data_IF_306241250205
#
_entry.id   IF_306241250205
#
_cell.length_a   1.000
_cell.length_b   1.000
_cell.length_c   1.000
_cell.angle_alpha   90.00
_cell.angle_beta   90.00
_cell.angle_gamma   90.00
#
_symmetry.space_group_name_H-M   'P 1'
#
loop_
_entity.id
_entity.type
_entity.pdbx_description
1 polymer ?
#
# COMPACT_ATOMS: atom_id res chain seq x y z
N UNK A 1 -9.11 -26.33 0.57
CA UNK A 1 -9.20 -26.99 1.78
C UNK A 1 -9.61 -26.37 3.59
N UNK A 2 -8.09 -25.95 4.04
CA UNK A 2 -8.13 -25.48 5.10
C UNK A 2 -9.23 -23.87 5.71
N UNK A 3 -9.31 -23.22 4.59
CA UNK A 3 -9.99 -22.09 5.03
C UNK A 3 -11.46 -22.39 5.40
N UNK A 4 -12.50 -23.08 4.31
CA UNK A 4 -13.70 -23.82 3.91
C UNK A 4 -13.78 -24.30 5.50
N UNK A 5 -13.02 -25.72 5.59
CA UNK A 5 -13.06 -25.73 7.16
C UNK A 5 -12.92 -25.61 8.77
N UNK A 6 -13.42 -24.30 8.60
CA UNK A 6 -12.32 -23.43 9.71
C UNK A 6 -14.18 -22.71 9.13
N UNK A 7 -14.34 -22.30 8.47
CA UNK A 7 -16.29 -21.59 8.18
C UNK A 7 -17.20 -22.49 8.80
N UNK A 8 -16.94 -24.24 8.40
CA UNK A 8 -17.46 -24.91 8.65
C UNK A 8 -17.83 -25.37 10.10
N UNK A 9 -16.84 -25.21 11.14
CA UNK A 9 -16.27 -25.72 12.25
C UNK A 9 -16.70 -24.12 12.95
N UNK A 10 -16.57 -23.25 12.66
CA UNK A 10 -16.79 -22.04 13.38
C UNK A 10 -17.89 -21.51 13.06
N UNK A 11 -18.93 -21.90 11.63
CA UNK A 11 -20.25 -21.29 11.32
C UNK A 11 -20.20 -19.53 11.91
N UNK A 12 -18.62 -18.90 11.31
CA UNK A 12 -18.12 -17.80 10.97
C UNK A 12 -18.01 -17.40 9.73
N UNK A 13 -18.14 -16.43 8.78
CA UNK A 13 -17.62 -15.76 7.89
C UNK A 13 -16.10 -15.36 8.02
N UNK A 14 -15.76 -16.00 6.74
CA UNK A 14 -14.21 -15.31 6.74
C UNK A 14 -13.51 -15.05 5.57
N UNK A 15 -12.85 -13.69 5.89
CA UNK A 15 -12.08 -12.96 4.97
C UNK A 15 -10.22 -13.84 4.66
N UNK A 16 -10.17 -13.50 3.78
CA UNK A 16 -8.63 -13.38 3.45
C UNK A 16 -7.80 -12.94 2.67
N UNK A 17 -6.73 -12.21 2.94
CA UNK A 17 -6.04 -11.21 1.57
C UNK A 17 -5.52 -11.86 0.47
N UNK A 18 -6.46 -11.17 -0.57
CA UNK A 18 -6.15 -11.83 -2.28
C UNK A 18 -5.00 -10.50 -3.11
N UNK A 19 -4.32 -11.77 -3.34
CA UNK A 19 -3.31 -10.81 -4.43
C UNK A 19 -3.17 -11.31 -5.56
N UNK A 20 -2.33 -10.45 -6.67
CA UNK A 20 -1.95 -10.99 -7.97
C UNK A 20 -0.52 -10.63 -7.71
N UNK A 21 0.30 -11.89 -7.40
CA UNK A 21 1.97 -11.86 -7.25
C UNK A 21 2.62 -12.68 -8.14
N UNK A 22 3.38 -11.68 -9.03
CA UNK A 22 4.53 -12.29 -9.95
C UNK A 22 5.03 -13.20 -10.17
N UNK A 23 5.32 -13.37 -8.54
CA UNK A 23 5.73 -14.67 -8.61
C UNK A 23 5.22 -16.62 -8.39
N UNK A 24 3.80 -16.21 -8.69
CA UNK A 24 2.28 -17.29 -9.03
C UNK A 24 2.08 -16.88 -9.90
N UNK A 25 1.90 -16.70 -11.11
CA UNK A 25 1.01 -15.72 -12.06
C UNK A 25 -0.15 -16.68 -12.50
N UNK A 26 -1.25 -15.66 -12.64
CA UNK A 26 -2.30 -16.77 -12.05
C UNK A 26 -2.88 -16.95 -11.08
N UNK A 27 -2.35 -17.32 -9.87
CA UNK A 27 -3.06 -17.99 -8.94
C UNK A 27 -3.87 -17.33 -7.96
N UNK A 28 -4.19 -16.01 -8.54
CA UNK A 28 -5.71 -15.49 -7.96
C UNK A 28 -6.89 -15.82 -8.33
N UNK A 29 -6.75 -16.19 -9.81
CA UNK A 29 -8.00 -16.98 -10.56
C UNK A 29 -8.23 -18.38 -9.58
N UNK A 30 -7.23 -18.96 -9.71
CA UNK A 30 -7.72 -20.47 -9.00
C UNK A 30 -8.13 -20.51 -7.49
N UNK A 31 -7.69 -19.23 -6.67
CA UNK A 31 -7.70 -19.22 -5.23
C UNK A 31 -9.62 -18.21 -5.53
N UNK A 32 -9.97 -17.57 -6.16
CA UNK A 32 -11.25 -16.64 -6.72
C UNK A 32 -12.35 -18.00 -6.96
N UNK A 33 -11.96 -18.89 -7.97
CA UNK A 33 -12.72 -20.20 -8.32
C UNK A 33 -13.12 -21.05 -6.97
N UNK A 34 -11.94 -21.04 -5.96
CA UNK A 34 -12.41 -21.88 -4.84
C UNK A 34 -12.98 -21.06 -3.96
N UNK A 35 -12.75 -19.55 -3.44
CA UNK A 35 -13.94 -18.90 -3.03
C UNK A 35 -15.02 -18.70 -3.65
N UNK A 36 -15.64 -19.10 -5.25
CA UNK A 36 -17.12 -19.11 -5.80
C UNK A 36 -17.64 -20.00 -5.24
N UNK A 37 -16.84 -21.63 -5.34
CA UNK A 37 -17.24 -22.73 -4.84
C UNK A 37 -17.81 -22.72 -3.32
N UNK A 38 -17.12 -22.15 -2.79
CA UNK A 38 -17.21 -22.04 -0.93
C UNK A 38 -18.89 -21.47 -0.94
N UNK A 39 -19.27 -20.28 -1.51
CA UNK A 39 -20.08 -19.41 -1.25
C UNK A 39 -21.18 -20.12 -1.62
N UNK A 40 -20.94 -21.38 -3.22
CA UNK A 40 -22.30 -21.73 -3.61
C UNK A 40 -22.32 -22.78 -2.30
N UNK A 41 -21.66 -23.56 -1.60
CA UNK A 41 -21.83 -24.31 -0.77
C UNK A 41 -22.32 -23.57 0.52
N UNK A 42 -22.63 -22.52 0.37
CA UNK A 42 -23.05 -21.79 1.54
C UNK A 42 -22.19 -21.39 2.91
N UNK A 43 -20.87 -21.57 2.63
CA UNK A 43 -19.80 -20.55 3.42
C UNK A 43 -19.40 -19.30 3.21
N UNK A 44 -19.28 -18.69 3.95
CA UNK A 44 -19.22 -17.08 3.34
C UNK A 44 -17.82 -16.52 3.71
N UNK A 45 -16.99 -17.08 2.61
CA UNK A 45 -15.59 -17.02 2.75
C UNK A 45 -15.63 -15.72 1.36
N UNK A 46 -15.00 -14.27 1.65
CA UNK A 46 -14.47 -13.65 0.71
C UNK A 46 -12.67 -13.47 0.60
N UNK A 47 -12.43 -12.96 -0.49
CA UNK A 47 -10.86 -12.06 -0.54
C UNK A 47 -10.91 -10.93 -0.30
N UNK A 48 -9.71 -10.38 0.50
CA UNK A 48 -9.53 -9.02 0.21
C UNK A 48 -8.59 -8.65 -0.75
N UNK A 49 -8.92 -7.46 -1.22
CA UNK A 49 -8.10 -6.59 -2.43
C UNK A 49 -7.71 -5.41 -1.87
N UNK A 50 -6.47 -4.93 -2.04
CA UNK A 50 -6.02 -3.45 -1.72
C UNK A 50 -6.81 -2.54 -2.99
N UNK A 51 -6.92 -1.51 -3.51
CA UNK A 51 -7.03 -1.23 -4.21
C UNK A 51 -5.78 -0.14 -5.28
N UNK A 52 -5.02 -0.30 -4.93
CA UNK A 52 -3.85 -0.08 -5.21
C UNK A 52 -2.56 -1.25 -5.11
N UNK A 53 -1.92 -1.10 -6.03
CA UNK A 53 -0.29 -2.20 -5.94
C UNK A 53 -0.04 -1.91 -4.55
N UNK A 54 0.36 -3.02 -4.24
CA UNK A 54 0.84 -3.42 -2.24
C UNK A 54 2.53 -3.80 -2.89
N UNK A 55 2.98 -2.86 -2.17
CA UNK A 55 4.37 -2.41 -2.59
C UNK A 55 5.22 -2.00 -1.07
N UNK A 56 6.51 -2.29 -1.53
CA UNK A 56 7.75 -1.87 -0.39
C UNK A 56 8.06 -0.75 -0.88
N UNK A 57 8.14 0.41 -0.03
CA UNK A 57 9.21 1.64 0.07
C UNK A 57 11.03 1.30 -0.47
N UNK A 58 11.37 1.80 -0.43
CA UNK A 58 12.85 2.21 -0.07
C UNK A 58 13.78 3.38 -0.56
N UNK A 59 14.28 3.81 0.51
CA UNK A 59 14.95 4.94 0.74
C UNK A 59 16.15 4.82 1.60
N UNK A 60 16.44 6.10 1.56
CA UNK A 60 17.49 6.67 3.05
C UNK A 60 17.41 6.94 4.24
N UNK A 61 16.38 6.88 4.37
CA UNK A 61 15.70 7.37 5.39
C UNK A 61 14.78 5.79 5.91
N UNK A 62 14.16 5.32 5.28
CA UNK A 62 13.51 4.10 5.14
C UNK A 62 13.90 2.86 5.89
N UNK A 63 13.17 1.83 6.23
CA UNK A 63 13.74 0.58 6.92
C UNK A 63 14.98 0.09 5.81
N UNK A 64 14.68 -0.48 4.46
CA UNK A 64 15.77 -0.61 3.52
C UNK A 64 15.92 0.22 2.36
N UNK A 65 16.83 0.13 1.47
CA UNK A 65 16.97 0.10 0.13
C UNK A 65 18.24 -0.78 -0.42
N UNK A 66 18.34 -0.72 -1.34
CA UNK A 66 19.13 -2.00 -1.96
C UNK A 66 20.79 -1.82 -1.43
N UNK A 67 21.50 -1.16 -1.00
CA UNK A 67 22.40 -1.08 -0.51
C UNK A 67 22.80 -1.20 1.23
N UNK A 68 21.48 -1.11 1.84
CA UNK A 68 21.21 -0.99 3.44
C UNK A 68 22.04 -2.26 4.13
N UNK A 69 22.33 -3.26 3.12
CA UNK A 69 22.95 -4.51 3.81
C UNK A 69 24.39 -4.68 3.36
N UNK A 70 25.09 -3.67 2.67
CA UNK A 70 26.23 -3.99 2.85
C UNK A 70 27.33 -3.49 3.96
N UNK A 71 28.41 -3.61 3.86
CA UNK A 71 28.98 -3.28 5.10
C UNK A 71 29.58 -2.43 4.84
N UNK A 72 29.63 -1.37 4.05
CA UNK A 72 30.39 -0.16 3.70
C UNK A 72 29.23 0.74 3.92
N UNK A 73 28.23 0.38 3.90
CA UNK A 73 26.52 1.01 4.28
C UNK A 73 26.38 1.42 5.65
N UNK A 74 26.50 0.21 6.30
CA UNK A 74 26.04 -0.12 7.84
C UNK A 74 27.44 0.51 8.46
N UNK A 75 28.23 0.84 8.44
CA UNK A 75 29.34 2.05 8.85
C UNK A 75 28.53 3.72 8.80
N UNK A 76 28.05 3.74 8.12
CA UNK A 76 27.53 4.74 8.21
C UNK A 76 25.89 4.84 8.36
N UNK A 77 25.40 4.05 8.43
CA UNK A 77 23.68 3.73 8.63
C UNK A 77 23.38 4.71 9.93
N UNK A 78 24.04 4.71 10.95
CA UNK A 78 23.70 5.70 12.33
C UNK A 78 24.39 7.12 11.89
N UNK A 79 24.44 7.75 10.89
CA UNK A 79 24.54 9.18 10.55
C UNK A 79 23.77 9.70 10.49
N UNK A 80 23.26 10.95 10.47
CA UNK A 80 22.35 11.79 9.84
C UNK A 80 22.37 11.76 8.42
N UNK A 81 21.00 12.25 7.53
CA UNK A 81 20.85 11.70 6.27
C UNK A 81 21.90 12.54 5.45
N UNK A 82 22.13 13.93 5.66
CA UNK A 82 23.44 15.02 5.52
C UNK A 82 24.52 14.24 5.63
N UNK A 83 25.11 13.50 6.40
CA UNK A 83 26.10 12.70 6.56
C UNK A 83 25.89 11.62 6.06
N UNK A 84 25.10 10.96 6.09
CA UNK A 84 24.93 9.72 4.45
C UNK A 84 25.23 10.17 3.35
N UNK A 85 24.61 11.49 3.10
CA UNK A 85 24.92 12.20 1.46
C UNK A 85 25.91 12.26 1.43
N UNK A 86 26.95 13.25 2.57
CA UNK A 86 28.63 13.59 1.58
C UNK A 86 29.27 12.34 1.77
N UNK A 87 29.05 10.97 2.46
CA UNK A 87 29.72 9.93 2.21
C UNK A 87 29.28 9.01 0.92
N UNK A 88 28.07 9.07 0.65
CA UNK A 88 27.77 8.04 -0.23
C UNK A 88 27.81 8.96 -1.82
N UNK A 89 27.83 10.06 -1.55
CA UNK A 89 28.31 11.11 -3.06
C UNK A 89 29.98 11.10 -3.21
N UNK A 90 30.99 10.37 -2.35
CA UNK A 90 32.02 10.22 -2.89
C UNK A 90 32.16 9.08 -3.74
N UNK A 91 32.87 9.31 -5.40
CA UNK A 91 32.88 7.92 -5.72
C UNK A 91 33.76 6.88 -5.40
N UNK A 92 34.59 7.13 -4.70
CA UNK A 92 35.24 6.18 -4.07
C UNK A 92 34.12 4.82 -3.29
N UNK A 93 33.44 5.38 -2.45
CA UNK A 93 32.37 4.92 -1.84
C UNK A 93 30.81 4.49 -3.27
N UNK A 94 30.37 4.99 -3.74
CA UNK A 94 29.67 4.62 -4.70
C UNK A 94 30.46 3.35 -5.60
N UNK A 95 31.74 3.44 -5.78
CA UNK A 95 32.17 2.40 -6.93
C UNK A 95 32.69 1.17 -5.60
N UNK A 96 32.70 1.89 -4.54
CA UNK A 96 32.58 0.09 -3.59
C UNK A 96 31.15 -0.23 -3.74
N UNK A 97 30.53 0.32 -2.79
CA UNK A 97 29.21 -0.34 -3.01
C UNK A 97 28.41 -0.89 -4.06
N UNK A 98 28.72 -0.57 -5.17
CA UNK A 98 28.08 -0.91 -6.77
C UNK A 98 28.61 -2.33 -6.91
N UNK A 99 30.12 -2.87 -6.10
CA UNK A 99 30.35 -4.25 -6.11
C UNK A 99 30.41 -4.87 -4.98
N UNK A 100 29.94 -4.46 -3.95
CA UNK A 100 29.95 -4.93 -2.50
C UNK A 100 28.51 -5.83 -2.39
N UNK A 101 29.34 -7.13 -2.10
CA UNK A 101 28.46 -8.10 -1.66
C UNK A 101 27.56 -8.38 -0.23
N UNK A 102 26.23 -7.64 -0.39
CA UNK A 102 25.28 -7.34 0.62
C UNK A 102 24.98 -8.91 1.33
N UNK A 103 25.30 -8.69 2.69
CA UNK A 103 25.27 -9.15 4.01
C UNK A 103 24.14 -9.29 4.59
N UNK A 104 23.09 -10.70 4.44
CA UNK A 104 22.13 -10.31 5.23
C UNK A 104 21.62 -11.95 5.47
N UNK A 105 20.55 -12.20 6.39
CA UNK A 105 20.48 -13.55 6.88
C UNK A 105 19.82 -14.40 5.89
N UNK A 106 18.20 -13.52 5.46
CA UNK A 106 17.03 -13.88 4.63
C UNK A 106 17.39 -14.07 3.64
N UNK A 107 17.98 -14.86 2.67
CA UNK A 107 18.20 -14.66 1.17
C UNK A 107 16.96 -14.14 -0.13
N UNK A 108 16.03 -14.72 0.41
CA UNK A 108 14.78 -14.14 -0.01
C UNK A 108 14.63 -12.71 0.02
N UNK A 109 14.49 -12.13 1.35
CA UNK A 109 14.74 -11.00 1.46
C UNK A 109 16.20 -10.05 0.89
N UNK A 110 16.46 -11.01 0.84
CA UNK A 110 17.70 -9.98 0.02
C UNK A 110 17.45 -9.76 -1.58
N UNK A 111 17.31 -11.06 -1.80
CA UNK A 111 17.01 -11.21 -3.56
C UNK A 111 15.81 -9.71 -3.79
N UNK A 112 14.98 -10.41 -2.49
CA UNK A 112 13.63 -9.40 -3.12
C UNK A 112 14.40 -7.56 -2.94
N UNK A 113 15.12 -7.17 -1.95
CA UNK A 113 15.79 -6.13 -1.69
C UNK A 113 16.96 -5.59 -2.86
N UNK A 114 17.31 -6.45 -3.65
CA UNK A 114 17.97 -6.51 -4.77
C UNK A 114 17.44 -6.39 -6.14
N UNK A 115 16.21 -6.47 -6.66
CA UNK A 115 15.30 -6.86 -7.27
C UNK A 115 14.77 -5.07 -7.99
N UNK A 116 15.89 -4.66 -8.07
CA UNK A 116 16.37 -3.32 -8.36
C UNK A 116 15.29 -2.87 -9.72
N UNK A 117 15.44 -3.72 -10.95
CA UNK A 117 15.30 -3.51 -11.99
C UNK A 117 13.34 -3.66 -11.89
N UNK A 118 12.61 -4.11 -11.08
CA UNK A 118 11.19 -4.03 -10.93
C UNK A 118 10.53 -2.81 -10.30
N UNK A 119 11.90 -1.83 -10.26
CA UNK A 119 11.07 -0.57 -9.29
C UNK A 119 10.87 0.52 -9.69
N UNK A 120 10.21 1.21 -9.54
CA UNK A 120 10.10 2.77 -9.59
C UNK A 120 10.37 3.90 -8.94
N UNK A 121 10.42 5.26 -9.33
CA UNK A 121 10.71 6.23 -8.61
C UNK A 121 8.91 6.50 -8.12
N UNK A 122 8.68 6.46 -6.71
CA UNK A 122 7.34 7.04 -6.53
C UNK A 122 7.01 8.35 -6.84
N UNK A 123 7.43 9.50 -6.85
CA UNK A 123 7.19 11.04 -7.17
C UNK A 123 6.47 11.36 -5.68
N UNK A 124 6.17 12.69 -5.99
CA UNK A 124 5.18 13.42 -5.73
C UNK A 124 4.53 15.04 -6.33
N UNK A 125 2.96 14.07 -6.73
CA UNK A 125 2.48 13.43 -5.59
C UNK A 125 2.75 11.96 -6.27
N UNK A 126 2.63 11.18 -5.64
CA UNK A 126 2.88 9.60 -5.83
C UNK A 126 2.32 8.63 -6.80
N UNK A 127 3.06 8.33 -7.60
CA UNK A 127 2.47 7.85 -8.65
C UNK A 127 2.45 6.08 -8.54
N UNK A 128 1.45 5.00 -7.94
CA UNK A 128 1.40 4.21 -8.13
C UNK A 128 1.09 3.02 -8.80
N UNK A 129 0.41 3.39 -10.37
CA UNK A 129 0.59 2.47 -11.51
C UNK A 129 1.56 3.39 -12.70
N UNK A 130 2.63 3.77 -12.45
CA UNK A 130 3.74 4.04 -13.30
C UNK A 130 4.01 3.21 -14.32
N UNK A 131 3.81 3.21 -16.12
CA UNK A 131 4.02 2.88 -17.06
C UNK A 131 5.22 1.79 -16.97
N UNK A 132 5.50 0.57 -18.10
CA UNK A 132 6.88 0.16 -18.13
C UNK A 132 7.85 0.70 -18.38
N UNK A 133 7.76 2.13 -19.01
CA UNK A 133 8.62 2.80 -19.23
C UNK A 133 9.55 3.31 -18.37
N UNK A 134 8.69 3.75 -17.28
CA UNK A 134 9.51 4.69 -16.08
C UNK A 134 9.86 3.21 -15.11
N UNK A 135 10.04 1.91 -15.86
CA UNK A 135 10.51 1.39 -14.65
C UNK A 135 11.82 1.06 -14.48
N UNK A 136 12.56 1.18 -13.50
CA UNK A 136 14.26 1.12 -13.50
C UNK A 136 14.97 0.02 -14.57
N UNK A 137 14.44 -0.57 -14.73
CA UNK A 137 15.52 -1.66 -16.24
C UNK A 137 15.41 -0.83 -17.62
N UNK A 138 14.33 0.01 -17.80
CA UNK A 138 13.50 0.58 -19.40
C UNK A 138 14.51 2.02 -18.88
N UNK A 139 14.41 2.68 -17.63
CA UNK A 139 15.42 3.62 -17.70
C UNK A 139 16.67 3.90 -18.32
N UNK A 140 17.06 2.79 -17.07
CA UNK A 140 18.94 2.04 -16.98
C UNK A 140 19.41 1.86 -18.53
N UNK A 141 17.98 1.06 -19.69
CA UNK A 141 18.76 0.30 -20.32
C UNK A 141 19.00 2.16 -21.42
N UNK A 142 17.92 2.71 -20.70
CA UNK A 142 17.93 4.17 -22.08
C UNK A 142 19.19 5.13 -21.67
N UNK A 143 19.71 4.70 -20.16
CA UNK A 143 20.54 5.72 -19.87
C UNK A 143 22.19 4.73 -20.31
N UNK A 144 22.00 3.73 -20.61
CA UNK A 144 23.27 3.11 -20.80
C UNK A 144 23.95 2.50 -19.15
N UNK A 145 23.25 2.26 -18.71
CA UNK A 145 24.03 2.10 -16.97
C UNK A 145 23.16 0.74 -17.16
N UNK A 146 23.81 0.56 -15.77
CA UNK A 146 22.79 -0.85 -14.76
C UNK A 146 21.77 -0.29 -14.15
N UNK A 147 20.40 -0.90 -13.77
CA UNK A 147 19.37 -0.55 -12.63
C UNK A 147 19.79 -0.07 -11.23
N UNK A 148 20.87 -1.26 -10.79
CA UNK A 148 22.03 -1.10 -9.63
C UNK A 148 22.38 0.82 -9.69
N UNK A 149 22.77 0.87 -10.85
CA UNK A 149 24.04 2.20 -11.11
C UNK A 149 22.56 3.44 -10.72
N UNK A 150 21.46 3.39 -11.45
CA UNK A 150 20.90 4.16 -11.52
C UNK A 150 19.79 4.33 -9.97
N UNK A 151 19.43 2.89 -9.68
CA UNK A 151 18.73 3.14 -8.22
C UNK A 151 19.74 3.75 -6.97
N UNK A 152 21.09 3.82 -7.11
CA UNK A 152 22.02 4.29 -6.29
C UNK A 152 22.08 5.96 -6.29
N UNK A 153 21.65 6.35 -7.76
CA UNK A 153 22.33 7.68 -8.01
C UNK A 153 21.04 8.68 -7.85
N UNK A 154 19.78 7.57 -8.00
CA UNK A 154 18.25 8.28 -7.77
C UNK A 154 18.26 8.52 -6.08
N UNK A 155 18.78 7.38 -5.37
CA UNK A 155 19.30 7.54 -3.94
C UNK A 155 19.82 8.78 -3.23
N UNK A 156 21.01 8.67 -3.88
CA UNK A 156 21.73 9.86 -3.64
C UNK A 156 21.47 11.67 -4.20
N UNK A 157 20.81 11.40 -5.19
CA UNK A 157 20.14 12.58 -5.57
C UNK A 157 19.33 13.52 -4.66
N UNK A 158 19.67 15.02 -5.27
CA UNK A 158 18.87 16.22 -4.80
C UNK A 158 18.98 15.79 -3.29
N UNK A 159 18.30 15.97 -2.24
CA UNK A 159 17.89 15.54 -0.67
C UNK A 159 18.36 14.18 -0.39
N UNK A 160 18.26 13.09 -0.98
CA UNK A 160 18.37 12.08 -0.62
C UNK A 160 17.12 11.57 -0.07
N UNK A 161 16.16 12.10 -0.04
CA UNK A 161 14.56 12.05 0.30
C UNK A 161 13.74 11.11 -1.10
N UNK A 162 14.39 10.76 -2.09
CA UNK A 162 13.96 9.44 -3.29
C UNK A 162 13.47 8.50 -2.63
N UNK A 163 11.91 8.28 -2.99
CA UNK A 163 11.59 6.67 -2.44
C UNK A 163 11.40 5.84 -3.89
N UNK A 164 12.01 5.01 -4.14
CA UNK A 164 12.09 4.03 -4.84
C UNK A 164 10.61 3.14 -4.24
N UNK A 165 10.17 2.57 -5.20
CA UNK A 165 8.34 1.98 -4.95
C UNK A 165 8.64 0.79 -5.89
N UNK A 166 8.71 -0.33 -5.21
CA UNK A 166 8.65 -1.80 -5.66
C UNK A 166 7.29 -2.45 -5.39
N UNK A 167 6.80 -2.67 -6.46
CA UNK A 167 5.08 -3.01 -6.63
C UNK A 167 5.34 -4.88 -6.34
N UNK A 168 5.65 -5.44 -4.91
CA UNK A 168 5.28 -6.74 -4.99
C UNK A 168 3.68 -7.48 -5.27
N UNK A 169 2.85 -6.86 -5.46
CA UNK A 169 1.58 -7.15 -5.84
C UNK A 169 0.99 -6.41 -6.66
N UNK A 170 -0.59 -6.75 -6.85
CA UNK A 170 -1.61 -6.29 -7.89
C UNK A 170 -1.30 -5.29 -8.75
N UNK A 171 0.03 -5.66 -9.72
CA UNK A 171 0.88 -4.73 -10.26
C UNK A 171 1.43 -5.48 -11.45
N UNK A 172 1.21 -6.74 -11.65
CA UNK A 172 1.93 -7.51 -12.57
C UNK A 172 1.87 -7.29 -13.65
N UNK A 173 3.26 -7.35 -15.06
CA UNK A 173 3.42 -6.80 -15.79
C UNK A 173 3.07 -5.11 -16.19
N UNK A 174 3.44 -4.89 -14.79
CA UNK A 174 2.89 -2.68 -14.89
C UNK A 174 1.77 -2.70 -15.64
N UNK A 175 0.48 -3.52 -15.17
CA UNK A 175 -0.85 -3.61 -15.36
C UNK A 175 -1.87 -3.60 -13.99
N UNK A 176 -2.78 -2.35 -14.09
CA UNK A 176 -3.99 -2.82 -13.18
C UNK A 176 -5.14 -3.91 -13.43
N UNK A 177 -5.26 -4.59 -14.52
CA UNK A 177 -6.32 -5.08 -15.28
C UNK A 177 -6.55 -6.56 -14.18
N UNK A 178 -5.50 -7.32 -13.52
CA UNK A 178 -5.55 -7.69 -12.67
C UNK A 178 -6.94 -8.06 -11.79
N UNK A 179 -6.40 -6.63 -11.24
CA UNK A 179 -6.25 -5.87 -9.51
C UNK A 179 -8.33 -5.41 -10.19
N UNK A 180 -8.69 -4.78 -11.04
CA UNK A 180 -9.52 -4.48 -11.90
C UNK A 180 -10.58 -5.90 -11.76
N UNK A 181 -9.94 -7.01 -12.27
CA UNK A 181 -10.88 -7.77 -12.27
C UNK A 181 -11.22 -8.34 -10.73
N UNK A 182 -10.12 -8.78 -10.38
CA UNK A 182 -10.67 -8.96 -8.73
C UNK A 182 -11.58 -8.28 -7.89
N UNK A 183 -11.05 -7.28 -8.10
CA UNK A 183 -11.99 -5.83 -7.39
C UNK A 183 -13.53 -5.96 -7.90
N UNK A 184 -14.10 -6.11 -8.74
CA UNK A 184 -15.15 -6.30 -9.52
C UNK A 184 -15.86 -7.35 -9.48
N UNK A 185 -15.32 -8.72 -8.55
CA UNK A 185 -15.80 -9.94 -8.27
C UNK A 185 -17.18 -9.66 -6.79
N UNK A 186 -18.07 -10.66 -7.01
CA UNK A 186 -19.24 -10.24 -6.35
C UNK A 186 -18.52 -10.59 -4.48
N UNK A 187 -17.39 -11.46 -4.66
CA UNK A 187 -16.91 -12.49 -3.50
C UNK A 187 -15.80 -11.77 -2.86
N UNK A 188 -16.06 -10.56 -3.20
CA UNK A 188 -14.19 -10.26 -3.14
C UNK A 188 -14.79 -8.75 -2.25
N UNK A 189 -14.10 -8.51 -1.23
CA UNK A 189 -14.20 -6.91 -0.61
C UNK A 189 -13.12 -6.16 -0.69
N UNK A 190 -13.16 -4.83 -1.14
CA UNK A 190 -12.10 -3.81 -1.24
C UNK A 190 -11.43 -3.15 0.21
N UNK A 191 -10.56 -4.02 0.46
CA UNK A 191 -9.99 -3.69 2.02
C UNK A 191 -8.36 -4.10 1.59
N UNK A 192 -7.92 -3.81 2.90
CA UNK A 192 -6.18 -4.02 2.88
C UNK A 192 -6.40 -5.26 3.90
N UNK A 193 -5.52 -6.33 3.91
CA UNK A 193 -4.89 -6.86 5.01
C UNK A 193 -4.13 -6.41 5.22
N UNK A 194 -3.43 -6.96 6.60
CA UNK A 194 -2.54 -6.53 7.36
C UNK A 194 -1.70 -5.11 7.79
N UNK A 195 -3.16 -4.68 7.74
CA UNK A 195 -2.78 -2.92 7.79
C UNK A 195 -2.23 -2.77 9.02
N UNK A 196 -1.01 -1.63 9.00
CA UNK A 196 -0.53 -1.15 10.07
C UNK A 196 0.98 -1.89 10.22
N UNK A 197 1.19 -3.07 9.41
CA UNK A 197 2.67 -4.17 10.04
C UNK A 197 3.57 -3.26 8.77
N UNK A 198 4.67 -3.03 9.19
CA UNK A 198 6.22 -2.81 8.24
C UNK A 198 6.01 -1.44 8.10
N UNK A 199 5.92 -0.43 9.45
CA UNK A 199 5.46 0.59 9.06
C UNK A 199 6.78 1.79 8.55
N UNK A 200 7.58 0.36 8.69
CA UNK A 200 9.21 1.69 8.43
C UNK A 200 9.13 1.27 6.95
N UNK A 201 8.59 0.53 6.21
CA UNK A 201 8.58 0.10 4.49
C UNK A 201 7.45 0.30 3.89
N UNK A 202 6.14 0.05 4.55
CA UNK A 202 4.68 0.37 3.68
C UNK A 202 3.76 0.58 4.06
N UNK A 203 3.11 2.08 3.45
CA UNK A 203 2.17 3.22 3.80
C UNK A 203 0.96 2.91 2.63
N UNK A 204 0.36 2.05 3.18
CA UNK A 204 -1.24 1.14 2.16
C UNK A 204 -2.00 1.28 2.75
N UNK A 205 -2.08 2.09 4.12
CA UNK A 205 -3.18 2.89 4.06
C UNK A 205 -4.26 4.03 3.91
N UNK A 206 -4.10 4.33 2.83
CA UNK A 206 -4.43 5.61 1.97
C UNK A 206 -4.85 4.70 0.95
N UNK A 207 -5.24 3.52 0.53
CA UNK A 207 -5.78 3.08 -0.09
C UNK A 207 -7.27 3.59 -0.54
N UNK A 208 -8.04 3.87 0.39
CA UNK A 208 -9.38 4.19 0.23
C UNK A 208 -9.37 5.52 -0.77
N UNK A 209 -8.56 6.57 -0.19
CA UNK A 209 -8.16 7.78 -1.32
C UNK A 209 -7.91 7.31 -2.07
N UNK A 210 -7.35 6.47 -2.35
CA UNK A 210 -6.39 6.25 -3.89
C UNK A 210 -7.69 5.28 -4.81
N UNK A 211 -8.69 4.66 -4.22
CA UNK A 211 -9.67 4.38 -4.18
C UNK A 211 -10.61 5.86 -5.54
N UNK A 212 -10.96 6.49 -4.56
CA UNK A 212 -11.75 7.55 -4.49
C UNK A 212 -11.26 8.29 -5.73
N UNK A 213 -9.92 8.31 -5.94
CA UNK A 213 -9.02 9.57 -6.69
C UNK A 213 -8.96 8.68 -8.21
N UNK A 214 -7.98 7.40 -7.90
CA UNK A 214 -8.00 6.31 -9.16
C UNK A 214 -8.80 5.95 -9.99
N UNK A 215 -9.28 5.38 -9.60
CA UNK A 215 -10.33 4.11 -10.29
C UNK A 215 -12.22 5.49 -10.43
N UNK A 216 -12.13 6.40 -9.96
CA UNK A 216 -13.34 7.74 -10.12
C UNK A 216 -13.00 8.50 -10.77
N UNK A 217 -11.56 9.00 -10.87
CA UNK A 217 -11.38 10.30 -11.97
C UNK A 217 -10.14 10.08 -12.77
N UNK A 218 -9.13 9.44 -12.03
CA UNK A 218 -7.57 9.77 -12.34
C UNK A 218 -7.29 8.79 -13.54
N UNK A 219 -7.33 7.82 -13.42
CA UNK A 219 -7.05 6.40 -14.47
C UNK A 219 -7.75 6.60 -15.75
N UNK A 220 -6.33 6.25 -16.51
CA UNK A 220 -6.41 6.24 -17.71
C UNK A 220 -7.32 5.06 -17.89
N UNK A 221 -8.22 5.80 -19.09
CA UNK A 221 -9.38 3.97 -19.64
C UNK A 221 -10.67 4.49 -18.76
N UNK A 222 -11.01 3.11 -18.59
CA UNK A 222 -12.41 2.77 -17.94
C UNK A 222 -12.37 3.42 -16.47
N UNK A 223 -13.04 4.71 -16.23
CA UNK A 223 -13.56 4.51 -15.09
C UNK A 223 -14.49 4.29 -14.00
N UNK A 224 -14.71 4.16 -12.97
CA UNK A 224 -16.24 3.18 -12.13
C UNK A 224 -16.41 4.30 -11.59
N UNK A 225 -18.29 4.35 -11.65
CA UNK A 225 -19.23 5.38 -11.13
C UNK A 225 -18.52 5.57 -9.09
N UNK A 226 -18.57 6.62 -8.74
CA UNK A 226 -18.45 7.26 -7.73
C UNK A 226 -19.29 6.62 -6.93
N UNK A 227 -20.38 6.26 -6.94
CA UNK A 227 -21.44 5.70 -5.80
C UNK A 227 -20.99 4.44 -5.65
N UNK A 228 -20.68 3.62 -7.02
CA UNK A 228 -20.26 2.10 -6.38
C UNK A 228 -18.99 1.88 -6.03
N UNK A 229 -17.80 3.13 -6.22
CA UNK A 229 -16.65 2.45 -5.39
C UNK A 229 -16.97 2.93 -3.99
N UNK A 230 -17.63 3.95 -3.28
CA UNK A 230 -18.35 4.49 -2.22
C UNK A 230 -18.69 3.49 -1.35
N UNK A 231 -20.26 2.57 -2.12
CA UNK A 231 -20.53 1.35 -1.60
C UNK A 231 -19.53 0.70 -1.28
N UNK A 232 -18.57 -0.24 -2.47
CA UNK A 232 -17.46 -0.84 -2.10
C UNK A 232 -16.18 -0.62 -0.60
N UNK A 233 -16.29 0.91 -0.43
CA UNK A 233 -15.45 1.42 0.42
C UNK A 233 -16.36 1.12 1.46
N UNK A 234 -17.56 1.39 1.95
CA UNK A 234 -18.31 1.52 3.13
C UNK A 234 -19.22 0.10 3.53
N UNK A 235 -20.62 0.06 2.91
CA UNK A 235 -21.35 -0.91 2.69
C UNK A 235 -20.88 -2.16 2.59
N UNK A 236 -20.11 -2.97 1.81
CA UNK A 236 -19.82 -4.10 1.54
C UNK A 236 -18.76 -4.24 2.34
N UNK A 237 -17.81 -3.79 3.25
CA UNK A 237 -16.81 -4.50 4.23
C UNK A 237 -17.82 -4.21 5.27
N UNK A 238 -18.75 -3.37 5.11
CA UNK A 238 -19.57 -3.42 6.70
C UNK A 238 -20.21 -4.65 7.37
N UNK A 239 -21.62 -5.28 5.64
CA UNK A 239 -21.62 -6.37 6.09
C UNK A 239 -21.01 -7.52 6.06
N UNK A 240 -19.59 -7.39 5.41
CA UNK A 240 -18.61 -8.38 5.27
C UNK A 240 -18.35 -8.97 6.58
N UNK A 241 -17.83 -7.86 7.65
CA UNK A 241 -17.42 -8.17 9.02
C UNK A 241 -18.79 -8.07 9.99
N UNK A 242 -20.20 -7.57 9.86
CA UNK A 242 -21.44 -7.88 10.30
C UNK A 242 -21.71 -7.09 10.82
N UNK A 243 -21.62 -5.78 10.26
CA UNK A 243 -21.81 -4.32 11.10
C UNK A 243 -22.98 -4.09 10.15
N UNK A 244 -24.66 -4.25 11.14
CA UNK A 244 -25.66 -4.09 10.57
C UNK A 244 -26.11 -2.60 10.49
N UNK A 245 -25.51 -1.89 11.16
CA UNK A 245 -25.94 -0.35 11.34
C UNK A 245 -25.13 0.88 11.43
N UNK A 246 -24.26 0.63 9.97
CA UNK A 246 -23.30 1.61 9.25
C UNK A 246 -22.52 1.29 7.86
N UNK A 247 -22.20 1.76 7.45
CA UNK A 247 -22.18 1.85 5.86
C UNK A 247 -22.98 2.56 5.07
N UNK A 248 -23.93 2.97 5.11
CA UNK A 248 -25.07 3.49 4.38
C UNK A 248 -25.59 4.93 5.07
N UNK A 249 -25.81 5.73 4.57
CA UNK A 249 -26.75 7.29 4.67
C UNK A 249 -28.03 6.22 4.97
N UNK A 250 -28.99 6.14 6.35
CA UNK A 250 -30.01 6.50 6.42
C UNK A 250 -30.46 5.91 7.74
N UNK A 251 -32.57 6.94 8.07
CA UNK A 251 -32.34 6.53 9.05
C UNK A 251 -32.18 5.57 10.39
N UNK A 252 -31.73 5.50 11.82
CA UNK A 252 -31.63 4.41 12.26
C UNK A 252 -29.74 3.80 12.25
N UNK A 253 -29.17 4.49 11.11
CA UNK A 253 -27.86 4.04 11.37
C UNK A 253 -27.19 4.85 11.69
N UNK A 254 -25.61 4.76 12.06
CA UNK A 254 -24.60 5.54 12.78
C UNK A 254 -24.33 6.74 11.57
N UNK A 255 -24.39 7.98 12.33
CA UNK A 255 -23.69 9.07 11.65
C UNK A 255 -22.06 8.79 11.58
N UNK A 256 -21.55 8.11 10.80
CA UNK A 256 -20.27 7.50 10.41
C UNK A 256 -19.77 8.05 9.29
N UNK A 257 -19.39 9.92 9.09
CA UNK A 257 -19.73 10.37 7.59
C UNK A 257 -18.11 11.10 7.62
N UNK A 258 -17.67 10.88 6.08
CA UNK A 258 -16.76 11.55 5.80
C UNK A 258 -17.43 12.83 4.83
N UNK A 259 -17.22 14.08 4.91
CA UNK A 259 -17.22 15.43 4.23
C UNK A 259 -16.05 15.38 3.00
N UNK A 260 -16.37 15.54 1.91
CA UNK A 260 -15.31 15.00 0.79
C UNK A 260 -15.78 15.81 -0.61
N UNK A 261 -14.40 16.48 -0.60
CA UNK A 261 -14.11 17.42 -1.65
C UNK A 261 -12.96 16.52 -2.93
N UNK A 262 -13.61 15.80 -3.39
CA UNK A 262 -13.37 15.09 -4.29
C UNK A 262 -12.48 15.81 -5.49
N UNK A 263 -12.78 17.27 -5.99
CA UNK A 263 -12.09 17.25 -6.76
C UNK A 263 -10.38 17.88 -6.61
N UNK A 264 -10.56 18.52 -5.20
CA UNK A 264 -9.41 18.70 -4.60
C UNK A 264 -8.76 17.23 -3.79
N UNK A 265 -9.52 16.09 -3.51
CA UNK A 265 -8.61 15.09 -3.17
C UNK A 265 -7.52 13.81 -3.74
N UNK A 266 -6.43 14.86 -2.83
CA UNK A 266 -5.42 13.65 -3.03
C UNK A 266 -4.31 12.67 -2.27
N UNK A 267 -3.62 12.54 -2.50
CA UNK A 267 -2.60 11.59 -1.72
C UNK A 267 -1.58 12.18 -1.68
N UNK A 268 -0.73 12.71 -0.32
CA UNK A 268 0.61 13.37 -0.82
C UNK A 268 1.77 12.45 -0.59
N UNK A 269 3.08 12.41 -1.10
CA UNK A 269 4.17 11.19 -1.01
C UNK A 269 4.56 11.00 0.30
N UNK A 270 4.68 9.62 0.95
CA UNK A 270 4.71 8.90 2.29
C UNK A 270 6.20 9.87 2.42
N UNK A 271 6.17 10.06 4.05
CA UNK A 271 7.23 10.68 4.60
C UNK A 271 7.32 9.93 5.84
N UNK A 272 8.95 9.56 6.25
CA UNK A 272 9.58 9.38 7.45
C UNK A 272 9.16 10.27 8.83
N UNK A 273 8.25 10.05 9.81
CA UNK A 273 8.02 10.65 11.29
C UNK A 273 8.57 9.85 12.58
N UNK A 274 8.79 10.77 13.32
CA UNK A 274 9.61 9.92 14.31
C UNK A 274 8.66 10.17 16.04
N UNK A 275 7.28 9.99 15.91
CA UNK A 275 6.65 10.18 16.45
C UNK A 275 5.45 8.97 17.63
N UNK A 276 6.28 7.30 17.31
CA UNK A 276 5.90 6.23 17.76
C UNK A 276 6.28 6.23 19.52
N UNK A 277 6.26 5.84 20.70
CA UNK A 277 6.37 5.53 21.47
C UNK A 277 8.29 5.06 21.48
N UNK A 278 8.93 5.70 22.70
CA UNK A 278 10.54 5.59 22.27
C UNK A 278 10.77 6.15 21.08
N UNK A 279 10.63 7.18 20.87
CA UNK A 279 11.09 7.79 19.10
C UNK A 279 10.62 6.70 18.42
N UNK A 280 10.21 5.83 18.56
CA UNK A 280 10.15 4.72 17.08
C UNK A 280 9.57 5.86 15.83
N UNK A 281 10.10 5.20 14.26
CA UNK A 281 9.43 5.76 13.28
C UNK A 281 8.77 4.92 12.51
N UNK A 282 8.00 5.34 12.05
CA UNK A 282 7.09 5.13 10.82
C UNK A 282 7.04 5.88 9.61
N UNK A 283 6.48 5.79 8.46
CA UNK A 283 5.92 6.85 7.17
C UNK A 283 4.43 6.76 8.02
N UNK A 284 4.55 8.49 7.37
CA UNK A 284 3.31 9.03 7.61
C UNK A 284 3.00 9.40 6.07
N UNK A 285 1.44 9.10 5.52
CA UNK A 285 0.98 9.88 4.47
C UNK A 285 -0.46 10.72 4.20
N UNK A 286 -0.29 11.74 4.24
CA UNK A 286 -1.36 12.44 4.39
C UNK A 286 -2.03 12.71 3.15
N UNK A 287 -3.74 13.03 3.53
CA UNK A 287 -4.54 13.14 2.32
C UNK A 287 -4.68 14.68 2.62
N UNK A 288 -5.08 15.45 1.42
CA UNK A 288 -6.36 16.53 0.87
C UNK A 288 -7.37 16.21 0.67
N UNK A 289 -8.47 17.14 0.76
CA UNK A 289 -10.06 16.94 0.44
C UNK A 289 -10.76 16.92 1.66
N UNK A 290 -10.49 16.39 2.69
CA UNK A 290 -11.23 15.76 3.99
C UNK A 290 -11.94 17.11 4.09
N UNK A 291 -12.75 16.88 3.94
CA UNK A 291 -13.23 18.94 4.86
C UNK A 291 -13.50 18.28 6.39
N UNK A 292 -14.31 17.14 6.70
CA UNK A 292 -14.91 16.74 7.92
C UNK A 292 -14.72 15.24 7.84
N UNK A 293 -14.61 14.28 9.07
CA UNK A 293 -14.91 13.32 9.43
C UNK A 293 -15.18 12.88 11.01
N UNK A 294 -16.61 12.41 10.92
CA UNK A 294 -17.68 12.04 11.70
C UNK A 294 -17.68 11.09 11.72
N UNK A 295 -17.77 10.46 13.84
CA UNK A 295 -18.18 9.49 14.15
C UNK A 295 -19.17 9.59 14.77
N UNK A 296 -20.19 9.04 14.78
CA UNK A 296 -21.21 8.83 15.81
C UNK A 296 -21.97 10.12 15.89
N UNK A 297 -21.75 11.24 14.71
CA UNK A 297 -22.71 12.72 14.97
C UNK A 297 -21.39 13.39 15.18
N UNK A 298 -20.39 13.13 15.92
CA UNK A 298 -19.52 14.15 16.54
C UNK A 298 -18.49 14.13 15.18
N UNK A 299 -17.96 16.06 14.96
CA UNK A 299 -17.02 15.92 14.34
C UNK A 299 -15.60 15.68 14.96
N UNK A 300 -14.85 14.44 14.56
CA UNK A 300 -13.38 14.06 14.79
C UNK A 300 -12.39 14.73 13.77
N UNK A 301 -12.42 15.16 12.59
CA UNK A 301 -11.26 15.55 12.06
C UNK A 301 -11.92 16.98 11.50
N UNK A 302 -11.36 18.12 10.94
CA UNK A 302 -12.22 19.34 10.73
C UNK A 302 -10.37 19.62 9.01
N UNK A 303 -11.26 19.72 8.32
CA UNK A 303 -9.55 20.56 7.49
C UNK A 303 -8.48 19.62 7.76
N UNK A 304 -8.38 18.34 7.83
CA UNK A 304 -7.13 17.44 8.17
C UNK A 304 -6.90 17.71 9.86
N UNK A 305 -7.29 18.43 10.46
CA UNK A 305 -6.93 18.88 11.65
C UNK A 305 -7.81 17.84 12.84
N UNK A 306 -7.33 17.32 13.60
CA UNK A 306 -7.97 16.56 14.85
C UNK A 306 -9.05 17.28 15.80
N UNK A 307 -10.03 17.54 16.15
CA UNK A 307 -10.82 18.36 16.95
C UNK A 307 -10.61 18.05 18.40
N UNK A 308 -9.75 17.11 18.71
CA UNK A 308 -10.05 16.24 19.99
C UNK A 308 -11.21 15.59 20.73
N UNK A 309 -12.60 15.40 19.97
CA UNK A 309 -13.42 14.85 19.84
C UNK A 309 -12.98 13.21 19.84
N UNK A 310 -13.55 12.18 20.79
CA UNK A 310 -13.37 10.98 21.04
C UNK A 310 -14.09 9.88 21.21
N UNK A 311 -15.36 10.02 20.28
CA UNK A 311 -16.88 9.28 20.48
C UNK A 311 -16.63 7.92 20.19
N UNK A 312 -15.68 7.77 19.11
CA UNK A 312 -15.58 6.14 19.43
C UNK A 312 -15.89 5.18 20.41
N UNK A 313 -16.55 3.64 20.46
CA UNK A 313 -16.91 3.05 21.32
C UNK A 313 -16.30 1.67 21.08
N UNK A 314 -15.84 0.55 21.68
CA UNK A 314 -15.52 -0.67 21.10
C UNK A 314 -17.03 -1.26 20.75
N UNK A 315 -16.85 -2.00 19.26
CA UNK A 315 -18.05 -2.48 18.68
C UNK A 315 -17.85 -3.91 18.92
N UNK A 316 -18.99 -4.69 19.39
CA UNK A 316 -19.00 -6.09 19.40
C UNK A 316 -19.62 -6.60 18.74
N UNK A 317 -19.78 -7.91 17.78
CA UNK A 317 -20.45 -8.08 16.71
C UNK A 317 -22.13 -8.90 17.83
N UNK A 318 -23.19 -9.05 17.08
CA UNK A 318 -23.99 -9.64 17.58
C UNK A 318 -23.53 -11.17 17.76
N UNK A 319 -24.29 -11.78 19.22
CA UNK A 319 -23.77 -12.64 20.17
C UNK A 319 -24.56 -13.78 19.20
#
# INVERSE_FOLDING_TARGET
AMLRRLVEISGRPLSFTLLDISLYPGRWKTLLEEVERANRDGLPIRGQVAARPVAILYGLELSFHPFSTCPSYRAIEGLPLEGKLARLRDPAMRARLLKEEPVYSNPNMLAFMRSVANMFVLGDPPNYTPPAAERLDARAAALGVSPLELAYDLLVSGDGRTILFHPGANYTDCSDANMASMLRHENTVMALGDGGAHYGLICDASYPTHALTYWTRDRQGERWPLAWTVHQLTDVPARTVGLGDRGRLAAGYKADINLIDLDRLTVAAPHPVHNLPGGGRRLEQKAEGYRATIVGGEVTYRDGAFTGALPGRLVRGAR
#
